data_IF_123891167551
#
_entry.id   IF_123891167551
#
_cell.length_a   1.000
_cell.length_b   1.000
_cell.length_c   1.000
_cell.angle_alpha   90.00
_cell.angle_beta   90.00
_cell.angle_gamma   90.00
#
_symmetry.space_group_name_H-M   'P 1'
#
loop_
_entity.id
_entity.type
_entity.pdbx_description
1 polymer ?
#
# COMPACT_ATOMS: atom_id res chain seq x y z
N UNK A 1 17.53 19.53 -4.15
CA UNK A 1 17.84 17.91 -3.64
C UNK A 1 18.15 16.43 -4.80
N UNK A 2 18.84 15.78 -4.11
CA UNK A 2 19.93 15.02 -5.03
C UNK A 2 19.07 13.82 -4.23
N UNK A 3 18.67 12.88 -5.00
CA UNK A 3 18.56 10.81 -4.37
C UNK A 3 19.57 10.13 -5.00
N UNK A 4 20.41 9.80 -4.39
CA UNK A 4 21.61 8.90 -5.13
C UNK A 4 21.18 7.16 -4.27
N UNK A 5 22.17 6.46 -5.25
CA UNK A 5 21.81 5.40 -5.09
C UNK A 5 23.34 4.38 -4.67
N UNK A 6 23.18 3.30 -4.16
CA UNK A 6 24.68 2.67 -4.02
C UNK A 6 24.11 1.07 -4.51
N UNK A 7 24.59 0.28 -5.69
CA UNK A 7 24.52 -1.11 -5.47
C UNK A 7 25.24 -2.27 -5.51
N UNK A 8 25.33 -3.25 -5.04
CA UNK A 8 26.13 -4.26 -4.79
C UNK A 8 27.13 -4.27 -5.88
N UNK A 9 28.06 -4.38 -6.08
CA UNK A 9 29.32 -4.36 -7.10
C UNK A 9 29.08 -5.21 -7.95
N UNK A 10 28.54 -6.78 -7.31
CA UNK A 10 28.65 -8.23 -7.52
C UNK A 10 27.24 -8.41 -8.25
N UNK A 11 26.43 -8.14 -7.49
CA UNK A 11 24.83 -8.88 -7.53
C UNK A 11 23.85 -7.76 -8.28
N UNK A 12 24.52 -6.65 -8.21
CA UNK A 12 23.90 -5.33 -8.72
C UNK A 12 22.47 -5.10 -7.98
N UNK A 13 22.16 -5.32 -6.72
CA UNK A 13 21.07 -4.91 -6.07
C UNK A 13 21.68 -4.20 -5.11
N UNK A 14 20.09 -3.35 -5.03
CA UNK A 14 19.81 -1.83 -3.87
C UNK A 14 20.93 -2.34 -2.80
N UNK A 15 21.81 -1.97 -2.70
CA UNK A 15 21.97 -1.58 -1.03
C UNK A 15 21.93 -0.57 -0.32
N UNK A 16 21.71 1.37 -0.73
CA UNK A 16 21.36 2.28 -0.34
C UNK A 16 20.89 3.49 -1.12
N UNK A 17 19.61 3.93 -0.33
CA UNK A 17 19.17 4.94 -1.03
C UNK A 17 18.76 6.35 -0.29
N UNK A 18 19.98 7.24 -0.61
CA UNK A 18 20.01 8.54 0.32
C UNK A 18 19.48 9.74 -0.30
N UNK A 19 18.75 10.70 0.18
CA UNK A 19 17.90 11.73 -0.01
C UNK A 19 18.53 12.90 0.78
N UNK A 20 18.90 14.13 0.29
CA UNK A 20 19.90 15.37 1.19
C UNK A 20 19.45 16.29 0.11
N UNK A 21 19.78 17.38 0.97
CA UNK A 21 19.16 18.94 0.63
C UNK A 21 20.88 19.00 1.07
N UNK A 22 22.48 19.41 0.62
CA UNK A 22 23.17 19.70 0.64
C UNK A 22 23.71 18.88 1.57
N UNK A 23 24.23 19.28 3.07
CA UNK A 23 24.49 18.70 4.31
C UNK A 23 23.38 17.74 5.12
N UNK A 24 22.02 18.08 4.73
CA UNK A 24 20.96 17.84 5.39
C UNK A 24 20.44 16.54 4.86
N UNK A 25 20.58 15.87 5.45
CA UNK A 25 20.05 13.60 5.06
C UNK A 25 18.63 13.79 5.44
N UNK A 26 17.63 13.96 4.28
CA UNK A 26 16.01 14.01 4.88
C UNK A 26 15.62 11.89 4.92
N UNK A 27 16.42 11.57 4.18
CA UNK A 27 16.28 10.07 3.73
C UNK A 27 17.64 8.64 3.96
N UNK A 28 17.91 8.11 4.47
CA UNK A 28 19.16 7.04 4.37
C UNK A 28 18.26 5.62 4.59
N UNK A 29 17.93 5.03 3.65
CA UNK A 29 18.04 3.47 3.81
C UNK A 29 18.86 3.08 3.30
N UNK A 30 19.29 1.96 4.04
CA UNK A 30 20.86 0.88 3.91
C UNK A 30 19.88 -0.29 3.52
N UNK A 31 20.12 -1.57 2.86
CA UNK A 31 19.44 -2.34 2.78
C UNK A 31 20.68 -3.81 3.13
N UNK A 32 21.12 -4.49 4.25
CA UNK A 32 21.60 -5.88 4.38
C UNK A 32 20.43 -7.40 3.52
N UNK A 33 21.62 -7.66 2.76
CA UNK A 33 20.54 -9.13 2.67
C UNK A 33 21.33 -10.38 2.70
N UNK A 34 20.71 -11.70 3.15
CA UNK A 34 21.24 -12.63 2.76
C UNK A 34 21.46 -13.37 1.48
N UNK A 35 22.25 -14.81 1.22
CA UNK A 35 23.06 -14.80 0.06
C UNK A 35 21.70 -15.27 -1.11
N UNK A 36 20.37 -15.69 -0.49
CA UNK A 36 19.30 -15.45 -1.77
C UNK A 36 18.34 -13.94 -2.28
N UNK A 37 19.37 -13.01 -1.43
CA UNK A 37 18.95 -11.62 -1.93
C UNK A 37 17.84 -10.83 -0.52
N UNK A 38 17.13 -11.90 -0.07
CA UNK A 38 16.39 -11.45 0.90
C UNK A 38 16.70 -10.06 2.10
N UNK A 39 16.04 -9.26 2.21
CA UNK A 39 16.50 -8.28 3.16
C UNK A 39 16.94 -8.68 4.34
N UNK A 40 17.76 -8.52 5.19
CA UNK A 40 17.62 -8.62 6.63
C UNK A 40 17.44 -7.56 7.37
N UNK A 41 18.22 -6.57 7.12
CA UNK A 41 17.87 -5.31 7.74
C UNK A 41 17.38 -4.30 6.90
N UNK A 42 16.92 -3.01 7.30
CA UNK A 42 16.63 -1.89 6.54
C UNK A 42 17.39 -1.13 8.70
N UNK A 43 18.19 -0.21 7.74
CA UNK A 43 19.28 0.99 8.58
C UNK A 43 18.84 2.10 8.24
N UNK A 44 18.02 2.77 8.66
CA UNK A 44 17.12 4.10 8.54
C UNK A 44 18.10 5.25 9.46
N UNK A 45 17.35 6.54 9.27
CA UNK A 45 17.74 7.88 10.06
C UNK A 45 18.02 7.55 11.63
N UNK A 46 16.78 7.04 11.52
CA UNK A 46 16.09 7.16 13.08
C UNK A 46 15.86 5.36 13.60
N UNK A 47 15.75 5.12 15.04
CA UNK A 47 15.49 3.94 15.28
C UNK A 47 14.02 2.66 14.61
N UNK A 48 13.24 4.16 14.63
CA UNK A 48 11.81 3.87 13.61
C UNK A 48 11.79 3.55 12.46
N UNK A 49 12.75 4.09 11.77
CA UNK A 49 13.22 3.34 10.09
C UNK A 49 14.21 2.53 10.41
N UNK A 50 14.58 1.76 11.54
CA UNK A 50 15.02 0.57 11.63
C UNK A 50 13.97 -1.16 11.79
N UNK A 51 14.36 -1.84 10.55
CA UNK A 51 13.98 -3.32 10.82
C UNK A 51 14.64 -4.49 10.14
N UNK A 52 14.31 -5.27 11.28
CA UNK A 52 14.80 -6.84 11.05
C UNK A 52 14.00 -7.54 11.18
N UNK A 53 14.68 -8.61 9.69
CA UNK A 53 13.54 -9.23 9.13
C UNK A 53 14.31 -11.28 8.91
N UNK A 54 12.87 -12.09 9.27
CA UNK A 54 13.50 -13.51 9.36
C UNK A 54 12.53 -14.24 7.92
N UNK A 55 13.03 -14.98 8.09
CA UNK A 55 12.23 -15.70 6.77
C UNK A 55 12.55 -17.46 7.66
N UNK A 56 11.49 -18.20 6.60
CA UNK A 56 11.87 -19.75 6.65
C UNK A 56 12.84 -19.86 5.41
N UNK A 57 12.66 -21.36 5.20
CA UNK A 57 13.72 -21.84 4.13
C UNK A 57 12.88 -22.21 2.72
N UNK A 58 11.59 -21.28 3.02
CA UNK A 58 10.90 -21.27 1.78
C UNK A 58 10.76 -19.82 1.61
N UNK A 59 11.23 -18.96 1.87
CA UNK A 59 11.58 -17.42 1.92
C UNK A 59 10.18 -16.91 1.95
N UNK A 60 9.14 -17.36 3.06
CA UNK A 60 8.64 -16.50 3.72
C UNK A 60 9.04 -15.59 4.98
N UNK A 61 8.03 -14.41 4.89
CA UNK A 61 8.84 -13.28 6.03
C UNK A 61 7.97 -14.81 7.68
N UNK A 62 8.97 -14.99 8.46
CA UNK A 62 8.57 -15.45 9.64
C UNK A 62 8.13 -14.30 10.89
N UNK A 63 9.62 -13.30 10.69
CA UNK A 63 9.10 -12.22 12.00
C UNK A 63 9.76 -10.55 10.89
N UNK A 64 9.34 -9.86 11.24
CA UNK A 64 9.25 -8.23 11.48
C UNK A 64 9.84 -7.23 12.71
N UNK A 65 11.13 -7.32 12.99
CA UNK A 65 10.56 -6.35 13.93
C UNK A 65 11.39 -5.17 13.66
N UNK A 66 10.69 -3.74 14.10
CA UNK A 66 10.98 -2.69 14.89
C UNK A 66 11.37 -1.52 15.45
N UNK A 67 12.73 -1.24 15.27
CA UNK A 67 13.76 -1.35 16.62
C UNK A 67 13.89 -0.52 17.15
N UNK A 68 12.68 1.01 16.92
CA UNK A 68 11.71 2.23 17.28
C UNK A 68 10.52 2.03 18.22
N UNK A 69 9.84 0.94 17.47
CA UNK A 69 8.54 0.95 17.84
C UNK A 69 8.14 -0.60 17.92
N UNK A 70 8.14 -1.24 19.14
CA UNK A 70 7.83 -2.89 19.55
C UNK A 70 6.08 -2.71 18.67
N UNK A 71 5.30 -2.16 18.75
CA UNK A 71 3.41 -2.04 18.34
C UNK A 71 3.59 -2.61 17.20
N UNK A 72 4.83 -2.15 16.02
CA UNK A 72 5.16 -2.93 14.85
C UNK A 72 5.45 -4.30 14.36
N UNK A 73 6.40 -4.79 15.48
CA UNK A 73 6.46 -6.19 15.74
C UNK A 73 5.40 -7.35 15.55
N UNK A 74 6.21 -7.99 14.47
CA UNK A 74 4.91 -9.21 14.13
C UNK A 74 6.10 -10.55 13.52
N UNK A 75 5.27 -11.80 14.24
CA UNK A 75 5.60 -13.38 13.35
C UNK A 75 4.69 -13.66 12.92
N UNK A 76 5.04 -14.36 12.05
CA UNK A 76 4.50 -15.09 10.70
C UNK A 76 4.20 -16.44 10.86
N UNK A 77 3.41 -17.15 10.69
CA UNK A 77 2.84 -18.30 10.37
C UNK A 77 2.32 -18.94 9.21
N UNK A 78 2.21 -19.90 8.02
CA UNK A 78 2.04 -20.78 7.37
C UNK A 78 1.94 -21.76 7.19
N UNK A 79 0.84 -22.23 6.26
CA UNK A 79 0.21 -23.78 6.00
C UNK A 79 1.43 -24.35 5.30
N UNK A 80 1.17 -25.72 4.70
CA UNK A 80 1.91 -26.57 3.53
C UNK A 80 1.69 -25.81 2.16
N UNK A 81 0.25 -25.16 2.09
CA UNK A 81 -0.66 -24.60 0.92
C UNK A 81 0.25 -23.00 0.56
N UNK A 82 0.97 -22.57 1.59
CA UNK A 82 1.72 -21.25 1.57
C UNK A 82 0.36 -19.92 2.37
N UNK A 83 -0.59 -20.54 2.36
CA UNK A 83 -1.35 -19.59 3.03
C UNK A 83 -0.95 -19.03 4.45
N UNK A 84 -1.27 -17.61 4.74
CA UNK A 84 -0.87 -16.97 6.00
C UNK A 84 -1.55 -17.88 7.18
N UNK A 85 -1.05 -18.73 8.34
CA UNK A 85 -2.23 -19.07 9.37
C UNK A 85 -2.02 -18.08 10.36
N UNK A 86 -0.88 -17.35 11.13
CA UNK A 86 -1.18 -16.50 11.94
C UNK A 86 -0.24 -15.33 11.47
N UNK A 87 -1.19 -13.58 11.89
CA UNK A 87 0.31 -12.50 11.92
C UNK A 87 -0.06 -12.20 13.30
N UNK A 88 0.81 -11.74 14.51
CA UNK A 88 0.50 -11.78 15.61
C UNK A 88 0.01 -10.03 16.11
N UNK A 89 -0.32 -9.67 14.67
CA UNK A 89 -0.79 -8.20 15.08
C UNK A 89 -2.73 -8.46 14.97
N UNK A 90 -2.72 -8.96 14.45
CA UNK A 90 -4.32 -9.52 13.75
C UNK A 90 -4.82 -10.74 14.25
N UNK A 91 -4.20 -11.87 14.62
CA UNK A 91 -4.45 -12.96 14.55
C UNK A 91 -4.19 -14.48 13.77
N UNK A 92 -5.22 -15.09 14.16
CA UNK A 92 -4.88 -16.08 13.18
C UNK A 92 -5.73 -15.90 11.76
N UNK A 93 -5.43 -17.23 11.07
CA UNK A 93 -6.84 -16.77 9.62
C UNK A 93 -7.14 -18.89 9.80
N UNK A 94 -8.63 -18.60 9.47
CA UNK A 94 -9.08 -20.05 9.76
C UNK A 94 -9.01 -20.29 7.87
N UNK A 95 -8.99 -21.18 7.58
CA UNK A 95 -9.39 -21.62 5.64
C UNK A 95 -10.17 -23.27 6.09
N UNK A 96 -10.70 -23.34 4.96
CA UNK A 96 -11.51 -25.04 4.36
C UNK A 96 -10.71 -26.16 5.15
N UNK A 97 -11.32 -26.60 5.64
CA UNK A 97 -10.14 -28.04 6.11
C UNK A 97 -10.16 -29.21 5.43
N UNK A 98 -11.14 -29.44 4.56
CA UNK A 98 -11.34 -30.84 3.56
C UNK A 98 -10.45 -30.07 1.89
N UNK A 99 -10.28 -31.28 1.54
CA UNK A 99 -9.31 -31.02 0.11
C UNK A 99 -10.34 -30.83 -0.76
N UNK A 100 -11.80 -30.81 -0.89
CA UNK A 100 -12.93 -30.89 -1.55
C UNK A 100 -13.93 -29.55 -1.34
N UNK A 101 -13.55 -28.64 -0.34
CA UNK A 101 -13.72 -27.54 -0.13
C UNK A 101 -14.07 -26.60 -1.34
N UNK A 102 -14.98 -25.84 -1.07
CA UNK A 102 -14.76 -24.37 -2.36
C UNK A 102 -14.42 -23.49 -1.63
N UNK A 103 -13.35 -23.16 -2.79
CA UNK A 103 -12.29 -22.28 -2.51
C UNK A 103 -11.48 -22.56 -0.91
N UNK A 104 -10.51 -23.71 -1.34
CA UNK A 104 -9.52 -24.15 -0.15
C UNK A 104 -8.46 -23.03 0.10
N UNK A 105 -8.49 -21.86 -0.32
CA UNK A 105 -7.67 -20.55 -0.25
C UNK A 105 -8.45 -19.62 0.24
N UNK A 106 -9.49 -19.94 0.01
CA UNK A 106 -9.74 -18.56 0.83
C UNK A 106 -10.23 -18.43 2.20
N UNK A 107 -9.68 -17.66 3.23
CA UNK A 107 -9.78 -17.53 4.44
C UNK A 107 -11.26 -16.94 5.31
N UNK A 108 -12.25 -17.81 5.92
CA UNK A 108 -13.17 -17.91 6.75
C UNK A 108 -13.05 -17.22 7.87
N UNK A 109 -12.30 -17.19 8.21
CA UNK A 109 -11.91 -16.01 9.64
C UNK A 109 -10.57 -15.94 9.29
N UNK A 110 -10.55 -14.26 9.88
CA UNK A 110 -8.95 -13.17 9.77
C UNK A 110 -9.53 -12.62 11.50
N UNK A 111 -8.36 -13.42 12.35
CA UNK A 111 -8.74 -12.87 13.74
C UNK A 111 -10.17 -13.02 14.65
N UNK A 112 -10.66 -11.97 14.75
CA UNK A 112 -12.10 -12.07 15.39
C UNK A 112 -13.45 -11.85 14.09
N UNK A 113 -12.77 -11.76 12.45
CA UNK A 113 -13.61 -11.28 12.24
C UNK A 113 -13.98 -12.42 10.67
N UNK A 114 -15.05 -12.98 11.03
CA UNK A 114 -16.00 -13.72 9.57
C UNK A 114 -15.90 -12.90 8.36
N UNK A 115 -15.17 -13.70 7.12
CA UNK A 115 -15.29 -13.16 6.21
C UNK A 115 -16.11 -14.34 4.87
N UNK A 116 -16.77 -13.31 4.06
CA UNK A 116 -17.75 -14.10 3.37
C UNK A 116 -16.72 -14.20 1.68
N UNK A 117 -17.93 -14.73 1.22
CA UNK A 117 -17.08 -14.77 -0.63
C UNK A 117 -18.26 -15.09 -1.34
N UNK A 118 -18.78 -14.64 -2.60
CA UNK A 118 -19.12 -14.84 -4.08
C UNK A 118 -18.58 -16.24 -4.10
N UNK A 119 -19.47 -16.86 -5.26
CA UNK A 119 -18.96 -18.21 -5.88
C UNK A 119 -17.87 -18.10 -6.84
N UNK A 120 -17.44 -16.82 -7.34
CA UNK A 120 -16.07 -16.15 -7.97
C UNK A 120 -14.77 -16.05 -6.96
N UNK A 121 -14.99 -16.07 -5.51
CA UNK A 121 -14.20 -15.84 -5.14
C UNK A 121 -13.96 -14.65 -4.50
N UNK A 122 -14.48 -13.53 -5.11
CA UNK A 122 -14.69 -12.18 -4.14
C UNK A 122 -14.76 -12.08 -2.77
N UNK A 123 -14.25 -11.17 -2.26
CA UNK A 123 -14.57 -11.12 -0.29
C UNK A 123 -15.81 -10.15 -0.94
N UNK A 124 -17.29 -10.25 -0.10
CA UNK A 124 -18.01 -9.60 -0.01
C UNK A 124 -18.78 -9.27 1.16
N UNK A 125 -17.89 -9.71 2.31
CA UNK A 125 -18.12 -9.46 3.63
C UNK A 125 -16.15 -9.70 4.05
N UNK A 126 -16.16 -8.36 5.14
CA UNK A 126 -15.00 -8.79 5.82
C UNK A 126 -14.94 -8.41 7.40
N UNK A 127 -16.26 -9.09 7.93
CA UNK A 127 -16.95 -8.80 9.57
C UNK A 127 -17.22 -7.12 9.75
N UNK A 128 -16.76 -6.34 8.82
CA UNK A 128 -16.64 -5.04 8.99
C UNK A 128 -17.07 -3.79 7.74
N UNK A 129 -16.64 -4.30 6.84
CA UNK A 129 -16.71 -4.27 5.94
C UNK A 129 -17.91 -4.94 4.81
N UNK A 130 -18.96 -4.31 4.11
CA UNK A 130 -19.46 -5.41 3.04
C UNK A 130 -19.10 -4.73 1.99
N UNK A 131 -18.48 -5.43 1.05
CA UNK A 131 -18.13 -5.64 -0.47
C UNK A 131 -18.59 -5.61 -1.61
N UNK A 132 -19.14 -5.06 -2.74
CA UNK A 132 -19.95 -5.57 -3.87
C UNK A 132 -19.20 -5.26 -5.24
N UNK A 133 -19.28 -6.37 -5.94
CA UNK A 133 -18.54 -6.59 -7.49
C UNK A 133 -19.11 -6.74 -8.53
N UNK A 134 -18.68 -5.65 -9.78
CA UNK A 134 -19.43 -5.97 -11.12
C UNK A 134 -19.51 -7.19 -12.02
N UNK A 135 -20.62 -7.09 -12.90
CA UNK A 135 -20.41 -8.23 -13.48
C UNK A 135 -19.13 -8.31 -14.67
N UNK A 136 -18.00 -7.70 -14.10
CA UNK A 136 -16.46 -8.36 -14.48
C UNK A 136 -15.16 -8.33 -13.67
N UNK A 137 -16.01 -8.91 -12.47
CA UNK A 137 -15.47 -9.39 -11.25
C UNK A 137 -14.42 -7.82 -11.01
N UNK A 138 -15.15 -7.03 -11.10
CA UNK A 138 -14.36 -5.99 -10.02
C UNK A 138 -14.72 -5.45 -8.83
N UNK A 139 -14.12 -4.73 -7.74
CA UNK A 139 -14.79 -4.00 -6.88
C UNK A 139 -16.02 -2.99 -7.36
N UNK A 140 -16.98 -2.84 -7.14
CA UNK A 140 -17.96 -1.63 -6.95
C UNK A 140 -17.88 -1.01 -6.08
N UNK A 141 -18.21 -1.37 -4.97
CA UNK A 141 -18.45 -0.55 -3.71
C UNK A 141 -17.85 -1.45 -2.77
N UNK A 142 -17.69 -0.42 -1.80
CA UNK A 142 -17.23 -0.63 0.06
C UNK A 142 -18.11 -0.15 0.76
N UNK A 143 -19.23 -0.53 1.49
CA UNK A 143 -19.74 0.20 2.91
C UNK A 143 -19.51 -0.61 4.11
N UNK A 144 -19.31 0.67 5.10
CA UNK A 144 -18.94 0.61 6.41
C UNK A 144 -19.61 1.59 7.16
N UNK A 145 -20.41 0.84 8.06
CA UNK A 145 -20.89 2.31 9.44
C UNK A 145 -22.32 3.16 8.59
N UNK A 146 -22.75 2.66 7.49
CA UNK A 146 -23.87 3.22 6.60
C UNK A 146 -22.88 4.38 5.46
N UNK A 147 -21.90 4.16 5.27
CA UNK A 147 -21.07 5.11 4.72
C UNK A 147 -20.24 4.13 3.33
N UNK A 148 -20.37 4.65 2.40
CA UNK A 148 -19.98 3.71 0.62
C UNK A 148 -19.70 4.73 0.09
N UNK A 149 -18.21 3.95 -0.15
CA UNK A 149 -17.29 4.05 -1.30
C UNK A 149 -17.58 3.12 -2.73
N UNK A 150 -17.81 3.90 -3.66
CA UNK A 150 -18.63 3.52 -5.07
C UNK A 150 -17.02 4.07 -5.92
N UNK A 151 -16.92 2.73 -6.83
CA UNK A 151 -15.90 2.44 -7.79
C UNK A 151 -16.42 2.42 -9.27
N UNK A 152 -16.16 3.07 -10.15
CA UNK A 152 -16.32 2.69 -11.83
C UNK A 152 -15.01 2.88 -12.59
N UNK A 153 -15.12 1.87 -13.54
CA UNK A 153 -14.13 1.42 -14.16
C UNK A 153 -14.19 1.76 -16.32
N UNK A 154 -12.87 1.92 -16.53
CA UNK A 154 -13.14 1.92 -17.79
C UNK A 154 -13.21 0.64 -18.68
N UNK A 155 -13.26 0.70 -19.96
CA UNK A 155 -13.22 -0.56 -20.96
C UNK A 155 -12.60 -1.25 -21.06
N UNK A 156 -11.32 -0.46 -20.36
CA UNK A 156 -9.76 -1.17 -20.49
C UNK A 156 -9.38 -1.74 -19.11
N UNK A 157 -10.48 -1.39 -18.40
CA UNK A 157 -10.12 -2.24 -17.02
C UNK A 157 -9.90 -1.41 -15.97
N UNK A 158 -9.59 -0.15 -16.20
CA UNK A 158 -8.60 0.89 -15.50
C UNK A 158 -9.64 2.00 -14.68
N UNK A 159 -9.52 1.51 -13.59
CA UNK A 159 -10.62 2.80 -12.55
C UNK A 159 -10.54 3.95 -13.16
N UNK A 160 -11.90 5.24 -13.34
CA UNK A 160 -11.81 6.09 -13.63
C UNK A 160 -12.49 6.81 -13.10
N UNK A 161 -12.88 6.08 -11.83
CA UNK A 161 -14.37 6.93 -10.75
C UNK A 161 -13.80 6.61 -9.42
N UNK A 162 -13.97 6.75 -8.39
CA UNK A 162 -13.97 6.97 -7.27
C UNK A 162 -14.85 7.84 -6.23
N UNK A 163 -15.96 7.43 -5.69
CA UNK A 163 -17.07 8.75 -5.00
C UNK A 163 -17.14 7.96 -3.78
N UNK A 164 -17.86 9.03 -2.68
CA UNK A 164 -18.14 8.61 -1.16
C UNK A 164 -18.81 10.23 -0.94
N UNK A 165 -18.96 9.69 -0.07
CA UNK A 165 -20.24 10.46 0.72
C UNK A 165 -19.44 12.33 0.59
N UNK A 166 -18.67 12.33 1.00
CA UNK A 166 -17.90 13.86 1.11
C UNK A 166 -16.99 14.13 -0.66
N UNK A 167 -17.31 13.65 -1.58
CA UNK A 167 -16.50 13.84 -2.65
C UNK A 167 -16.19 12.54 -3.60
N UNK A 168 -15.95 13.02 -4.73
CA UNK A 168 -15.37 12.64 -6.36
C UNK A 168 -14.26 12.81 -6.47
N UNK A 169 -13.41 11.37 -6.98
CA UNK A 169 -11.83 11.50 -7.71
C UNK A 169 -12.24 11.03 -8.96
N UNK A 170 -11.79 11.78 -10.34
CA UNK A 170 -11.86 11.10 -11.54
C UNK A 170 -9.83 10.79 -11.35
N UNK A 171 -10.12 9.80 -12.81
CA UNK A 171 -8.92 9.19 -12.93
C UNK A 171 -8.73 9.25 -14.69
N UNK A 172 -8.57 10.28 -15.56
CA UNK A 172 -8.62 10.37 -16.82
C UNK A 172 -7.37 9.49 -17.31
N UNK A 173 -6.59 9.12 -16.86
CA UNK A 173 -5.44 8.34 -17.13
C UNK A 173 -4.74 7.64 -15.92
N UNK A 174 -4.20 6.85 -15.78
CA UNK A 174 -3.10 6.31 -14.64
C UNK A 174 -1.81 7.45 -14.01
N UNK A 175 -2.21 8.84 -14.27
CA UNK A 175 -0.96 9.79 -13.44
C UNK A 175 -1.95 10.99 -13.47
N UNK A 176 -2.94 11.45 -13.67
CA UNK A 176 -4.05 11.93 -13.43
C UNK A 176 -5.10 11.36 -12.27
N UNK A 177 -5.19 12.56 -11.62
CA UNK A 177 -6.41 12.75 -10.93
C UNK A 177 -6.87 14.03 -10.88
N UNK A 178 -8.41 14.01 -10.39
CA UNK A 178 -9.08 15.06 -9.95
C UNK A 178 -9.92 15.05 -9.11
N UNK A 179 -9.68 15.64 -7.90
CA UNK A 179 -10.48 15.58 -6.93
C UNK A 179 -11.44 16.63 -6.60
N UNK A 180 -12.57 16.43 -6.85
CA UNK A 180 -13.76 17.28 -6.60
C UNK A 180 -14.85 17.25 -5.60
N UNK A 181 -13.44 17.11 -3.89
CA UNK A 181 -14.37 16.65 -2.98
C UNK A 181 -14.54 18.17 -2.18
N UNK A 182 -14.38 19.21 -2.69
CA UNK A 182 -14.44 20.55 -2.27
C UNK A 182 -15.73 20.99 -3.24
N UNK A 183 -16.48 21.98 -2.76
CA UNK A 183 -17.64 22.30 -3.62
C UNK A 183 -17.42 23.79 -4.33
N UNK A 184 -17.94 23.62 -6.17
CA UNK A 184 -16.77 24.34 -6.87
C UNK A 184 -15.95 24.69 -7.21
N UNK A 185 -14.56 23.53 -6.48
CA UNK A 185 -13.55 23.35 -6.68
C UNK A 185 -12.58 22.21 -7.44
N UNK A 186 -11.92 21.98 -8.24
CA UNK A 186 -11.61 21.18 -8.49
C UNK A 186 -9.75 21.07 -8.49
N UNK A 187 -9.21 20.17 -7.48
CA UNK A 187 -8.00 19.79 -7.41
C UNK A 187 -7.52 18.86 -8.28
N UNK A 188 -6.01 19.49 -9.54
CA UNK A 188 -5.69 18.88 -10.34
C UNK A 188 -4.62 17.91 -9.50
N UNK A 189 -4.41 16.97 -9.92
CA UNK A 189 -2.71 16.33 -9.42
C UNK A 189 -2.43 15.66 -10.71
N UNK A 190 -1.45 15.90 -11.39
CA UNK A 190 -0.27 15.51 -12.10
C UNK A 190 0.63 14.48 -11.95
N UNK A 191 0.91 13.48 -11.89
CA UNK A 191 2.26 12.63 -12.12
C UNK A 191 2.99 12.41 -12.98
N UNK A 192 3.73 13.94 -13.67
CA UNK A 192 4.98 13.40 -14.35
C UNK A 192 6.29 12.77 -15.04
N UNK A 193 6.26 12.18 -13.48
CA UNK A 193 7.10 11.45 -13.29
C UNK A 193 6.56 10.35 -12.25
N UNK A 194 7.29 8.94 -11.99
CA UNK A 194 6.82 8.30 -10.36
C UNK A 194 7.64 9.08 -9.14
N UNK A 195 8.26 9.98 -9.50
CA UNK A 195 9.49 10.41 -8.08
C UNK A 195 8.71 12.17 -8.10
N UNK A 196 7.26 12.48 -8.49
CA UNK A 196 6.92 14.16 -9.29
C UNK A 196 5.83 14.40 -8.95
N UNK A 197 5.31 14.82 -8.33
CA UNK A 197 3.40 15.56 -8.40
C UNK A 197 3.31 17.11 -8.87
N UNK A 198 2.35 17.24 -9.87
CA UNK A 198 2.29 19.18 -9.65
C UNK A 198 0.50 19.10 -8.97
N UNK A 199 0.52 19.67 -8.45
CA UNK A 199 -1.33 20.06 -8.01
C UNK A 199 -1.13 21.67 -8.30
N UNK A 200 -2.76 21.60 -8.62
CA UNK A 200 -3.11 22.71 -9.34
C UNK A 200 -4.39 22.79 -8.60
N UNK A 201 -5.42 24.14 -8.12
CA UNK A 201 -6.64 24.45 -8.11
C UNK A 201 -7.17 25.06 -9.36
N UNK A 202 -8.26 24.79 -9.58
CA UNK A 202 -9.00 25.13 -10.41
C UNK A 202 -9.33 26.92 -10.62
N UNK A 203 -8.94 27.34 -11.10
CA UNK A 203 -8.88 29.28 -11.69
C UNK A 203 -7.59 29.82 -11.12
N UNK A 204 -6.81 29.12 -10.57
CA UNK A 204 -5.30 28.97 -10.11
C UNK A 204 -4.31 29.01 -10.95
N UNK A 205 -3.51 30.03 -11.62
CA UNK A 205 -2.00 29.78 -12.01
C UNK A 205 -1.22 29.29 -11.67
N UNK A 206 -0.95 29.24 -10.16
CA UNK A 206 -0.17 28.74 -9.18
C UNK A 206 -0.02 27.27 -9.33
N UNK A 207 1.32 26.36 -9.68
CA UNK A 207 1.60 25.08 -9.71
C UNK A 207 1.97 24.44 -8.35
N UNK A 208 1.60 23.86 -7.78
CA UNK A 208 2.75 23.64 -6.10
C UNK A 208 3.08 21.97 -7.07
N UNK A 209 4.73 22.09 -6.83
CA UNK A 209 5.64 20.73 -6.99
C UNK A 209 6.19 20.53 -6.11
N UNK A 210 5.76 19.09 -6.04
CA UNK A 210 6.09 17.89 -4.94
C UNK A 210 7.07 17.10 -5.42
N UNK A 211 7.88 16.58 -4.70
CA UNK A 211 8.96 15.34 -5.12
C UNK A 211 8.97 14.23 -4.30
N UNK A 212 8.41 13.02 -4.50
CA UNK A 212 8.18 11.66 -4.09
C UNK A 212 9.76 11.17 -3.88
N UNK A 213 10.14 10.93 -2.53
CA UNK A 213 11.50 10.11 -2.77
C UNK A 213 10.92 8.34 -1.57
N UNK A 214 11.47 7.52 -2.65
CA UNK A 214 10.67 6.02 -2.26
C UNK A 214 11.96 5.13 -2.28
N UNK A 215 11.83 4.21 -1.59
CA UNK A 215 12.44 3.49 -1.30
C UNK A 215 12.40 2.34 -2.12
N UNK A 216 13.46 1.25 -1.54
CA UNK A 216 13.30 -0.03 -2.87
C UNK A 216 11.99 -0.70 -3.31
N UNK A 217 11.45 -0.53 -2.69
CA UNK A 217 9.58 -1.12 -3.66
C UNK A 217 9.53 -0.27 -4.20
N UNK A 218 10.08 1.24 -3.74
CA UNK A 218 9.27 2.23 -5.07
C UNK A 218 7.83 2.46 -3.80
N UNK A 219 7.87 2.52 -2.81
CA UNK A 219 6.84 2.98 -1.50
C UNK A 219 7.15 4.93 -1.03
N UNK A 220 7.21 5.41 -1.45
CA UNK A 220 6.59 6.89 -1.14
C UNK A 220 6.81 7.26 0.56
N UNK A 221 8.02 7.37 1.14
CA UNK A 221 8.32 7.43 2.31
C UNK A 221 8.43 9.01 2.98
N UNK A 222 9.17 9.99 1.92
CA UNK A 222 9.00 11.47 2.50
C UNK A 222 8.26 12.06 0.71
N UNK A 223 7.82 13.51 0.53
CA UNK A 223 7.72 14.33 0.48
C UNK A 223 8.29 15.67 0.09
N UNK A 224 8.52 15.93 -0.44
CA UNK A 224 9.12 17.68 -0.10
C UNK A 224 8.78 18.57 -0.96
N UNK A 225 8.38 19.42 -0.86
CA UNK A 225 8.15 20.65 -1.69
C UNK A 225 9.39 21.39 -2.70
N UNK A 226 8.93 22.04 -3.57
CA UNK A 226 10.11 22.78 -5.01
C UNK A 226 10.83 23.99 -3.80
N UNK A 227 10.75 24.06 -3.15
CA UNK A 227 12.04 24.74 -1.72
C UNK A 227 12.85 23.61 -1.62
N UNK A 228 12.72 22.42 -1.61
CA UNK A 228 12.95 21.04 -0.91
C UNK A 228 12.88 21.17 0.59
N UNK A 229 11.97 21.40 1.33
CA UNK A 229 11.34 21.03 2.56
C UNK A 229 10.52 19.93 2.51
N UNK A 230 10.85 19.25 3.47
CA UNK A 230 9.49 18.17 3.74
C UNK A 230 8.44 18.50 4.09
N UNK A 231 7.37 18.10 3.42
CA UNK A 231 5.86 18.56 3.99
C UNK A 231 5.07 16.80 4.23
N UNK A 232 5.97 15.79 3.64
CA UNK A 232 4.65 14.73 4.15
C UNK A 232 5.88 13.25 4.74
N UNK A 233 6.01 12.88 5.35
CA UNK A 233 6.99 11.45 5.57
C UNK A 233 5.79 10.36 6.45
N UNK A 234 5.77 9.32 5.99
CA UNK A 234 5.37 7.84 6.41
C UNK A 234 6.52 6.79 6.90
N UNK A 235 5.74 5.54 7.12
CA UNK A 235 6.68 4.28 7.34
C UNK A 235 5.39 3.43 6.94
N UNK A 236 6.24 1.99 6.65
CA UNK A 236 5.26 1.09 6.26
C UNK A 236 5.31 -0.33 6.92
N UNK A 237 4.26 -0.91 7.56
CA UNK A 237 4.68 -2.41 8.15
C UNK A 237 5.23 -3.51 7.00
N UNK A 238 5.73 -4.30 7.43
CA UNK A 238 5.81 -5.65 6.19
C UNK A 238 4.93 -5.91 5.03
N UNK A 239 3.93 -5.50 5.40
CA UNK A 239 2.88 -6.05 4.53
C UNK A 239 1.87 -4.33 3.98
N UNK A 240 2.44 -3.70 4.40
CA UNK A 240 1.61 -2.02 3.68
C UNK A 240 0.91 -1.32 4.22
N UNK A 241 0.88 -1.74 5.68
CA UNK A 241 0.22 -0.91 6.55
C UNK A 241 1.27 0.53 7.14
N UNK A 242 0.34 1.32 6.75
CA UNK A 242 1.18 2.77 7.07
C UNK A 242 1.74 3.12 8.36
N UNK A 243 2.29 3.59 9.15
CA UNK A 243 2.45 3.79 10.09
C UNK A 243 2.29 5.07 11.33
N UNK A 244 1.65 5.96 10.04
CA UNK A 244 1.04 7.19 10.66
C UNK A 244 0.27 6.84 9.71
N UNK A 245 -1.11 8.10 10.26
CA UNK A 245 -2.39 8.23 9.26
C UNK A 245 -2.65 9.53 8.53
N UNK A 246 -1.13 10.47 8.93
CA UNK A 246 -1.09 11.96 7.88
C UNK A 246 -0.52 11.91 7.07
N UNK A 247 -0.16 11.23 6.33
CA UNK A 247 0.12 11.35 4.78
C UNK A 247 -0.81 11.23 3.56
N UNK A 248 -0.80 12.16 3.05
CA UNK A 248 -2.00 12.31 2.10
C UNK A 248 -1.95 11.94 0.85
N UNK A 249 -0.25 11.67 0.27
CA UNK A 249 -0.40 11.13 -0.79
C UNK A 249 -0.55 10.06 -1.54
N UNK A 250 -1.53 9.34 -2.44
CA UNK A 250 -2.21 8.87 -2.99
C UNK A 250 -1.41 7.74 -2.95
N UNK A 251 -0.75 8.06 -3.93
CA UNK A 251 0.44 6.85 -4.76
C UNK A 251 1.54 6.69 -3.53
N UNK A 252 1.17 5.44 -3.32
CA UNK A 252 1.94 5.49 -1.10
C UNK A 252 2.82 4.03 -1.34
N UNK A 253 2.36 3.33 -0.70
CA UNK A 253 3.45 1.79 -0.68
C UNK A 253 3.31 1.44 -2.09
N UNK A 254 4.24 0.53 -2.13
CA UNK A 254 4.92 0.13 -3.59
C UNK A 254 4.17 1.03 -4.57
N UNK A 255 4.38 1.98 -4.79
CA UNK A 255 4.25 3.50 -5.40
C UNK A 255 2.45 2.82 -6.33
N UNK A 256 1.29 2.27 -5.34
CA UNK A 256 0.45 2.21 -6.04
C UNK A 256 -0.54 2.98 -4.62
N UNK A 257 -1.70 3.17 -5.39
CA UNK A 257 -2.85 4.08 -4.79
C UNK A 257 -3.77 3.90 -3.47
N UNK A 258 -3.28 4.54 -2.37
CA UNK A 258 -4.18 3.85 -0.87
C UNK A 258 -5.44 5.06 -0.86
N UNK A 259 -6.86 4.27 -0.96
CA UNK A 259 -7.98 4.55 -0.81
C UNK A 259 -8.02 4.60 1.00
N UNK A 260 -8.13 5.85 1.49
CA UNK A 260 -8.37 6.10 2.77
C UNK A 260 -9.91 5.75 3.34
N UNK A 261 -10.83 5.90 2.73
CA UNK A 261 -11.79 5.46 2.69
C UNK A 261 -12.31 4.13 2.87
N UNK A 262 -11.48 3.47 2.25
CA UNK A 262 -11.50 2.01 2.06
C UNK A 262 -10.71 0.79 3.42
N UNK A 263 -9.76 1.92 3.41
CA UNK A 263 -8.64 0.59 3.66
C UNK A 263 -7.82 0.23 3.05
N UNK A 264 -7.96 -0.01 1.55
CA UNK A 264 -7.85 -0.81 0.32
C UNK A 264 -6.75 0.00 -0.18
N UNK A 265 -5.43 -1.17 -0.63
CA UNK A 265 -5.28 -0.28 -1.72
C UNK A 265 -5.19 -1.09 -3.33
N UNK A 266 -5.22 -0.14 -4.49
CA UNK A 266 -5.96 -0.25 -5.57
C UNK A 266 -4.45 -0.47 -6.22
N UNK A 267 -4.15 -1.56 -6.84
CA UNK A 267 -3.38 -2.29 -7.50
C UNK A 267 -3.80 -2.77 -9.05
N UNK A 268 -4.68 -1.61 -9.71
CA UNK A 268 -4.89 -1.65 -11.09
C UNK A 268 -6.03 -2.39 -11.38
N UNK A 269 -5.74 -4.01 -11.25
CA UNK A 269 -6.27 -5.25 -11.65
C UNK A 269 -6.82 -6.18 -10.44
N UNK A 270 -6.68 -5.58 -9.11
CA UNK A 270 -6.91 -6.12 -8.11
C UNK A 270 -7.08 -5.23 -6.68
N UNK A 271 -7.44 -5.71 -5.60
CA UNK A 271 -7.22 -4.88 -4.55
C UNK A 271 -7.02 -5.20 -3.50
N UNK A 272 -6.12 -4.91 -2.56
CA UNK A 272 -4.67 -5.46 -1.79
C UNK A 272 -5.42 -4.74 -0.40
N UNK A 273 -5.58 -5.71 0.94
CA UNK A 273 -5.82 -5.12 2.02
C UNK A 273 -4.48 -5.22 2.54
N UNK A 274 -3.96 -4.00 3.14
CA UNK A 274 -2.79 -4.12 4.06
C UNK A 274 -2.92 -4.77 5.34
N UNK A 275 -3.97 -4.43 5.83
CA UNK A 275 -4.39 -4.81 7.07
C UNK A 275 -4.43 -6.66 7.41
N UNK A 276 -5.01 -7.62 6.22
CA UNK A 276 -5.54 -8.53 6.23
C UNK A 276 -3.99 -9.49 5.65
N UNK A 277 -2.88 -8.07 4.99
CA UNK A 277 -1.69 -9.01 4.51
C UNK A 277 -2.29 -9.69 3.07
N UNK A 278 -3.20 -9.59 2.40
CA UNK A 278 -3.62 -10.21 1.18
C UNK A 278 -4.68 -9.29 0.47
N UNK A 279 -4.89 -9.65 -1.26
CA UNK A 279 -5.83 -9.62 -1.54
C UNK A 279 -7.03 -9.92 -1.34
N UNK A 280 -8.52 -9.16 -1.88
CA UNK A 280 -9.78 -9.40 -1.37
C UNK A 280 -10.69 -9.84 -2.50
N UNK A 281 -9.65 -10.30 -3.68
CA UNK A 281 -10.24 -11.59 -4.88
C UNK A 281 -8.84 -12.40 -5.30
N UNK A 282 -9.67 -13.45 -6.09
CA UNK A 282 -8.30 -14.04 -6.45
C UNK A 282 -7.77 -13.34 -8.06
N UNK A 283 -6.68 -14.10 -8.17
CA UNK A 283 -6.12 -13.78 -9.48
C UNK A 283 -7.19 -14.44 -10.75
N UNK A 284 -7.72 -13.80 -11.82
CA UNK A 284 -8.73 -13.92 -13.33
C UNK A 284 -7.65 -14.93 -14.12
#
# INVERSE_FOLDING_TARGET
MTTSFSYSPTRHWLDRVTTAKSTTVLMDNQYSRDKLGRIKTITGLAANDNWTYSYDDLSRLTGADNIGDNTLDETYSYDSNHNLLSRTRIGTYVYPTTASAIRPHAATQIGAKTIDYDANGNMVSDGTRTLSWDGANRLASVTQNGATVSFAYGPDGARVKKSWGFGTTLYPDANVEIDRSTPGTNIYTLYPHPDAKIVVTSGSTVQDKFFLHRDHLASVRQVTNESGYRVEQTGYAAYGEATNTTFQTKKSYIGERFDAETGLMYLNARYYDPAFGRFISPDD
#
